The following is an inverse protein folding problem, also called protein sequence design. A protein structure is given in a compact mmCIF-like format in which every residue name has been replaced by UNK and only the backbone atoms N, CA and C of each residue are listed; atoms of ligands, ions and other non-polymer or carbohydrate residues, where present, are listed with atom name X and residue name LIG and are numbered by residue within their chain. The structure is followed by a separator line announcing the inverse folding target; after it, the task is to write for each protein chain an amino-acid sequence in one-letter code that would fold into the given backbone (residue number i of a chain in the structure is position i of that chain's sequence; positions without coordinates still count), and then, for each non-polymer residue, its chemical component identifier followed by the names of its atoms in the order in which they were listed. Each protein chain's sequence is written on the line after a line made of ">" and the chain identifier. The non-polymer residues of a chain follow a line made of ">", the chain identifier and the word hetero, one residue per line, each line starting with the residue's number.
data_IF_525507236086
#
_entry.id   IF_525507236086
#
_cell.length_a   1.000
_cell.length_b   1.000
_cell.length_c   1.000
_cell.angle_alpha   90.00
_cell.angle_beta   90.00
_cell.angle_gamma   90.00
#
_symmetry.space_group_name_H-M   'P 1'
#
loop_
_entity.id
_entity.type
_entity.pdbx_description
1 polymer ?
#
# COMPACT_ATOMS: atom_id res chain seq x y z
N UNK A 1 -18.48 -27.00 11.34
CA UNK A 1 -18.47 -27.22 10.13
C UNK A 1 -17.81 -26.17 9.16
N UNK A 2 -16.61 -25.68 9.47
CA UNK A 2 -16.14 -24.59 8.34
C UNK A 2 -16.13 -24.61 7.37
N UNK A 3 -16.66 -23.50 6.30
CA UNK A 3 -17.41 -22.81 5.46
C UNK A 3 -16.28 -22.27 4.90
N UNK A 4 -15.40 -22.67 3.62
CA UNK A 4 -14.41 -21.85 2.92
C UNK A 4 -15.43 -20.91 2.20
N UNK A 5 -15.48 -19.83 1.77
CA UNK A 5 -16.05 -19.21 1.06
C UNK A 5 -15.34 -19.04 -0.08
N UNK A 6 -16.18 -18.82 -1.15
CA UNK A 6 -15.40 -19.01 -2.59
C UNK A 6 -14.89 -16.98 -3.02
N UNK A 7 -13.58 -16.75 -2.95
CA UNK A 7 -13.36 -15.54 -3.77
C UNK A 7 -14.48 -14.86 -4.50
N UNK A 8 -14.71 -15.65 -5.13
CA UNK A 8 -16.17 -15.09 -6.19
C UNK A 8 -17.38 -14.76 -5.52
N UNK A 9 -17.67 -15.45 -4.83
CA UNK A 9 -19.02 -15.59 -3.85
C UNK A 9 -19.01 -14.08 -3.42
N UNK A 10 -17.69 -13.71 -2.68
CA UNK A 10 -17.52 -12.27 -2.07
C UNK A 10 -17.61 -11.19 -2.58
N UNK A 11 -17.30 -11.34 -4.41
CA UNK A 11 -17.33 -10.12 -5.22
C UNK A 11 -18.68 -10.01 -5.68
N UNK A 12 -19.35 -11.06 -5.91
CA UNK A 12 -21.18 -11.24 -5.77
C UNK A 12 -21.74 -10.45 -5.05
N UNK A 13 -21.68 -10.58 -3.21
CA UNK A 13 -22.24 -10.04 -2.40
C UNK A 13 -21.59 -8.42 -2.30
N UNK A 14 -20.43 -8.14 -2.71
CA UNK A 14 -20.23 -6.66 -2.61
C UNK A 14 -21.13 -5.80 -3.42
N UNK A 15 -20.95 -6.74 -4.82
CA UNK A 15 -21.55 -5.93 -5.79
C UNK A 15 -23.07 -5.37 -5.57
N UNK A 16 -23.75 -6.04 -5.22
CA UNK A 16 -24.93 -6.16 -4.84
C UNK A 16 -25.17 -4.35 -3.94
N UNK A 17 -24.65 -3.90 -3.51
CA UNK A 17 -23.80 -2.41 -3.14
C UNK A 17 -23.28 -1.62 -3.43
N UNK A 18 -22.21 -2.10 -4.16
CA UNK A 18 -21.28 -1.04 -4.24
C UNK A 18 -20.44 -1.53 -5.58
N UNK A 19 -19.66 -0.89 -6.49
CA UNK A 19 -19.27 -0.60 -7.58
C UNK A 19 -17.95 -1.31 -7.57
N UNK A 20 -17.38 -2.54 -8.25
CA UNK A 20 -16.05 -3.21 -7.87
C UNK A 20 -15.58 -2.71 -8.96
N UNK A 21 -14.16 -2.30 -8.94
CA UNK A 21 -13.02 -1.91 -9.50
C UNK A 21 -11.84 -2.92 -8.83
N UNK A 22 -11.44 -3.57 -10.30
CA UNK A 22 -9.96 -4.39 -9.86
C UNK A 22 -8.73 -3.76 -10.60
N UNK A 23 -7.98 -3.82 -8.94
CA UNK A 23 -6.84 -2.94 -9.07
C UNK A 23 -5.84 -4.26 -10.28
N UNK A 24 -5.22 -3.66 -11.59
CA UNK A 24 -3.94 -4.28 -11.91
C UNK A 24 -4.94 -5.00 -13.54
N UNK A 25 -6.49 -4.65 -13.21
CA UNK A 25 -6.93 -5.19 -14.51
C UNK A 25 -7.66 -4.01 -15.11
N UNK A 26 -8.60 -3.43 -14.48
CA UNK A 26 -9.27 -2.08 -15.01
C UNK A 26 -8.59 -0.48 -14.41
N UNK A 27 -7.58 -0.70 -13.44
CA UNK A 27 -6.96 0.32 -13.18
C UNK A 27 -5.32 -0.25 -13.23
N UNK A 28 -4.14 0.91 -13.53
CA UNK A 28 -3.52 0.27 -13.57
C UNK A 28 -2.72 0.87 -12.60
N UNK A 29 -2.09 0.14 -11.03
CA UNK A 29 -1.47 0.77 -9.90
C UNK A 29 -0.34 0.99 -9.96
N UNK A 30 0.84 1.63 -9.11
CA UNK A 30 1.65 2.79 -9.58
C UNK A 30 1.99 2.56 -8.19
N UNK A 31 3.51 2.50 -7.59
CA UNK A 31 4.25 2.79 -6.53
C UNK A 31 4.20 3.61 -5.89
N UNK A 32 3.31 5.06 -5.85
CA UNK A 32 3.73 5.98 -5.31
C UNK A 32 4.42 6.25 -3.43
N UNK A 33 4.29 5.25 -2.87
CA UNK A 33 5.26 5.10 -1.64
C UNK A 33 6.33 5.58 -1.75
N UNK A 34 6.94 4.22 -2.17
CA UNK A 34 8.23 4.28 -2.55
C UNK A 34 8.97 5.43 -3.26
N UNK A 35 8.31 5.40 -4.31
CA UNK A 35 8.51 7.06 -5.53
C UNK A 35 8.63 7.96 -4.37
N UNK A 36 7.56 8.59 -3.39
CA UNK A 36 7.78 9.86 -2.77
C UNK A 36 8.45 9.80 -1.64
N UNK A 37 8.78 8.78 -1.36
CA UNK A 37 10.01 8.92 -0.05
C UNK A 37 11.37 8.97 -0.51
N UNK A 38 11.63 8.34 -1.96
CA UNK A 38 13.06 8.68 -2.49
C UNK A 38 12.85 10.28 -3.06
N UNK A 39 11.73 10.91 -3.53
CA UNK A 39 11.84 12.30 -3.57
C UNK A 39 11.42 13.29 -2.27
N UNK A 40 10.54 12.91 -1.58
CA UNK A 40 10.24 14.01 -0.45
C UNK A 40 11.13 13.74 0.90
N UNK A 41 11.05 14.68 1.79
CA UNK A 41 12.04 14.44 2.71
C UNK A 41 10.54 14.00 3.78
N UNK A 42 11.41 12.90 4.86
CA UNK A 42 10.61 12.54 5.86
C UNK A 42 9.76 13.91 6.32
N UNK A 43 8.45 13.08 6.80
CA UNK A 43 7.28 14.22 7.39
C UNK A 43 8.18 14.77 8.93
N UNK A 44 8.86 13.84 9.66
CA UNK A 44 9.86 14.35 10.69
C UNK A 44 11.03 15.29 10.71
N UNK A 45 11.38 15.66 9.44
CA UNK A 45 12.18 16.29 9.12
C UNK A 45 11.89 17.81 8.44
N UNK A 46 10.58 17.53 8.59
CA UNK A 46 10.00 19.12 7.58
C UNK A 46 9.78 20.41 9.14
N UNK A 47 10.12 21.39 8.70
CA UNK A 47 9.68 21.84 9.49
C UNK A 47 8.53 23.09 9.89
N UNK A 48 7.46 22.34 9.24
CA UNK A 48 6.06 22.58 9.75
C UNK A 48 5.91 21.57 10.46
N UNK A 49 5.15 21.44 11.69
CA UNK A 49 4.66 20.11 12.07
C UNK A 49 3.09 20.82 11.99
N UNK A 50 2.39 19.77 10.96
CA UNK A 50 1.03 19.56 10.29
C UNK A 50 -0.28 19.74 11.57
N UNK A 51 -0.11 19.12 12.47
CA UNK A 51 -0.62 18.90 13.77
C UNK A 51 -1.03 20.34 14.21
N UNK A 52 -0.11 21.15 13.96
CA UNK A 52 -0.24 22.49 14.97
C UNK A 52 -0.76 23.99 14.31
N UNK A 53 -0.51 23.30 12.79
CA UNK A 53 -0.44 24.40 11.79
C UNK A 53 -2.39 24.44 11.73
N UNK A 54 -3.10 25.68 11.42
CA UNK A 54 -4.27 26.11 11.08
C UNK A 54 -4.23 26.49 9.73
N UNK A 55 -3.68 26.60 9.18
CA UNK A 55 -3.35 26.86 7.65
C UNK A 55 -2.15 26.59 7.17
N UNK A 56 -2.19 25.91 5.79
CA UNK A 56 -1.53 25.75 4.62
C UNK A 56 -1.31 26.83 3.82
N UNK A 57 -0.04 26.94 2.93
CA UNK A 57 -0.03 28.09 1.96
C UNK A 57 1.13 27.35 0.87
N UNK A 58 0.93 27.29 -0.34
CA UNK A 58 1.88 26.95 -1.39
C UNK A 58 2.25 27.25 -2.25
N UNK A 59 3.57 28.15 -2.13
CA UNK A 59 4.24 29.17 -2.65
C UNK A 59 4.79 27.94 -4.05
N UNK A 60 4.77 29.19 -5.41
CA UNK A 60 5.29 28.78 -6.19
C UNK A 60 6.84 29.00 -6.19
N UNK A 61 7.66 28.03 -6.35
CA UNK A 61 9.39 28.77 -6.26
C UNK A 61 9.57 29.25 -7.82
N UNK A 62 10.81 30.55 -7.45
CA UNK A 62 10.55 30.24 -9.06
C UNK A 62 11.82 29.56 -10.04
N UNK A 63 12.08 28.22 -9.27
CA UNK A 63 12.68 27.16 -9.59
C UNK A 63 11.47 26.36 -10.01
N UNK A 64 11.59 26.20 -11.51
CA UNK A 64 10.35 25.20 -12.01
C UNK A 64 10.64 23.87 -11.53
N UNK A 65 9.06 23.63 -11.17
CA UNK A 65 8.73 22.01 -11.13
C UNK A 65 8.88 22.48 -9.34
N UNK A 66 9.55 23.02 -8.69
CA UNK A 66 9.35 22.97 -6.77
C UNK A 66 8.47 24.24 -6.44
N UNK A 67 7.93 23.64 -5.12
CA UNK A 67 6.48 23.83 -4.45
C UNK A 67 7.37 24.07 -3.00
N UNK A 68 7.16 25.13 -2.60
CA UNK A 68 7.20 25.46 -1.17
C UNK A 68 6.10 25.50 -0.27
N UNK A 69 6.18 25.14 0.87
CA UNK A 69 5.34 24.36 1.68
C UNK A 69 5.37 25.68 3.10
N UNK A 70 4.70 26.30 3.59
CA UNK A 70 4.63 27.38 4.38
C UNK A 70 2.99 27.40 5.47
N UNK A 71 3.52 26.83 6.88
CA UNK A 71 2.52 26.12 7.98
C UNK A 71 2.57 27.22 8.93
N UNK A 72 1.07 27.61 9.04
CA UNK A 72 0.44 29.32 9.54
C UNK A 72 0.01 28.88 11.11
N UNK A 73 0.39 28.94 12.51
CA UNK A 73 -0.33 28.62 13.56
C UNK A 73 -2.04 29.41 13.58
N UNK A 74 -2.29 30.45 12.77
CA UNK A 74 -3.17 31.50 13.19
C UNK A 74 -4.09 31.15 11.63
N UNK A 75 -4.94 31.06 10.92
CA UNK A 75 -5.61 32.06 10.01
C UNK A 75 -5.12 33.18 9.42
N UNK A 76 -4.79 34.42 10.24
CA UNK A 76 -4.49 35.36 10.02
C UNK A 76 -3.04 35.86 10.22
N UNK A 77 -2.17 34.99 10.07
CA UNK A 77 -0.65 35.02 10.09
C UNK A 77 0.14 35.19 9.04
N UNK A 78 0.87 35.67 8.88
CA UNK A 78 1.69 35.58 6.90
C UNK A 78 3.42 35.57 7.80
N UNK A 79 3.38 35.14 9.02
CA UNK A 79 4.91 35.18 9.41
C UNK A 79 5.76 34.42 9.07
N UNK A 80 5.43 32.81 8.71
CA UNK A 80 6.05 32.04 8.89
C UNK A 80 7.06 32.19 7.20
N UNK A 81 7.82 31.09 7.08
CA UNK A 81 8.97 30.77 6.15
C UNK A 81 8.75 29.71 5.15
N UNK A 82 8.17 30.25 3.67
CA UNK A 82 8.37 28.83 3.06
C UNK A 82 9.74 28.10 2.93
N UNK A 83 9.00 26.87 2.87
CA UNK A 83 10.70 25.98 2.51
C UNK A 83 10.03 24.89 1.47
N UNK A 84 11.03 24.01 1.24
CA UNK A 84 11.16 22.88 0.39
C UNK A 84 10.95 21.39 0.55
N UNK A 85 9.59 20.69 0.57
CA UNK A 85 9.48 19.93 1.16
C UNK A 85 10.29 18.45 0.75
N UNK A 86 11.11 18.92 -0.37
CA UNK A 86 11.21 17.55 -1.49
C UNK A 86 12.70 17.28 -0.54
N UNK A 87 13.72 16.15 -0.53
CA UNK A 87 15.24 16.07 0.20
C UNK A 87 15.84 17.10 -1.08
N UNK A 88 17.35 17.13 -0.34
CA UNK A 88 17.64 17.81 -1.26
C UNK A 88 18.59 17.53 -2.60
N UNK A 89 18.27 18.37 -3.88
CA UNK A 89 18.74 18.36 -4.91
C UNK A 89 17.32 18.13 -5.89
N UNK A 90 16.22 17.22 -4.95
CA UNK A 90 15.02 16.63 -6.00
C UNK A 90 14.03 17.54 -5.91
N UNK A 91 13.13 17.69 -6.92
CA UNK A 91 11.95 18.37 -6.99
C UNK A 91 10.80 17.25 -7.36
N UNK A 92 9.79 18.19 -7.05
CA UNK A 92 8.44 17.07 -7.28
C UNK A 92 8.31 16.86 -8.81
N UNK A 93 8.49 17.19 -9.45
CA UNK A 93 8.39 16.92 -10.87
C UNK A 93 9.57 15.62 -11.30
N UNK A 94 10.19 15.60 -10.38
CA UNK A 94 11.69 13.92 -10.04
C UNK A 94 10.53 12.90 -10.08
N UNK A 95 9.27 12.92 -9.62
CA UNK A 95 8.34 12.04 -8.76
C UNK A 95 7.41 10.68 -10.60
N UNK A 96 8.47 9.84 -10.50
CA UNK A 96 7.85 8.72 -11.83
C UNK A 96 7.47 7.93 -11.04
N UNK A 97 6.20 7.90 -10.83
CA UNK A 97 5.61 6.18 -9.92
C UNK A 97 5.58 5.19 -11.20
N UNK A 98 6.65 4.35 -10.46
CA UNK A 98 6.64 2.81 -11.02
C UNK A 98 5.71 1.91 -11.14
N UNK A 99 4.83 1.40 -11.92
CA UNK A 99 3.78 0.73 -12.19
C UNK A 99 4.16 -1.02 -11.20
N UNK A 100 3.06 -1.34 -10.66
CA UNK A 100 3.33 -2.44 -9.45
C UNK A 100 3.07 -3.17 -10.59
N UNK A 101 3.22 -4.84 -10.31
CA UNK A 101 3.16 -6.03 -10.93
C UNK A 101 1.99 -6.55 -10.20
N UNK A 102 1.11 -6.87 -11.48
CA UNK A 102 -0.20 -7.33 -10.39
C UNK A 102 -0.08 -8.54 -9.41
N UNK A 103 1.22 -9.09 -9.58
CA UNK A 103 1.15 -10.68 -8.77
C UNK A 103 2.35 -10.34 -7.77
N UNK A 104 2.15 -10.50 -6.31
CA UNK A 104 2.97 -10.32 -5.44
C UNK A 104 3.43 -11.11 -5.05
N UNK A 105 4.65 -11.39 -4.67
CA UNK A 105 5.39 -12.53 -4.66
C UNK A 105 5.14 -13.20 -3.24
N UNK A 106 4.41 -14.13 -2.67
CA UNK A 106 4.14 -14.40 -2.03
C UNK A 106 5.30 -15.29 -0.62
N UNK A 107 5.38 -15.38 0.66
CA UNK A 107 6.14 -15.91 0.96
C UNK A 107 5.91 -17.49 1.51
N UNK A 108 7.40 -18.39 1.10
CA UNK A 108 7.05 -19.28 1.24
C UNK A 108 6.50 -20.23 2.04
N UNK A 109 6.26 -20.03 3.04
CA UNK A 109 6.14 -20.71 4.33
C UNK A 109 4.23 -20.28 4.05
N UNK A 110 3.93 -19.06 4.11
CA UNK A 110 1.95 -18.79 3.85
C UNK A 110 1.70 -19.89 2.52
N UNK A 111 2.53 -20.12 1.58
CA UNK A 111 2.52 -20.82 0.74
C UNK A 111 2.16 -22.68 1.12
N UNK A 112 3.51 -22.83 2.10
CA UNK A 112 3.15 -24.31 2.82
C UNK A 112 2.02 -24.34 3.38
N UNK A 113 1.74 -23.81 4.37
CA UNK A 113 0.48 -23.60 5.10
C UNK A 113 -1.05 -23.30 4.29
N UNK A 114 -1.04 -22.17 3.47
CA UNK A 114 -1.93 -22.58 2.42
C UNK A 114 -2.46 -23.98 1.91
N UNK A 115 -1.46 -24.90 1.48
CA UNK A 115 -1.22 -26.11 0.53
C UNK A 115 -1.48 -26.93 1.88
N UNK A 116 -0.96 -27.04 3.36
CA UNK A 116 -1.59 -27.94 4.19
C UNK A 116 -3.24 -27.57 4.81
N UNK A 117 -3.69 -26.30 4.96
CA UNK A 117 -4.83 -25.99 4.92
C UNK A 117 -5.77 -26.82 3.92
N UNK A 118 -5.66 -26.61 2.37
CA UNK A 118 -6.50 -27.33 1.77
C UNK A 118 -6.35 -28.68 1.33
N UNK A 119 -4.97 -29.31 2.07
CA UNK A 119 -4.95 -30.63 1.93
C UNK A 119 -5.85 -31.65 3.12
N UNK A 120 -5.80 -30.48 4.14
CA UNK A 120 -6.81 -30.75 5.70
C UNK A 120 -7.88 -31.25 5.10
N UNK A 121 -8.34 -29.90 4.53
CA UNK A 121 -10.28 -29.63 4.25
C UNK A 121 -10.48 -30.56 3.02
N UNK A 122 -9.75 -30.84 2.24
CA UNK A 122 -10.70 -30.82 0.96
C UNK A 122 -9.31 -32.82 0.60
N UNK A 123 -8.52 -32.87 0.80
CA UNK A 123 -8.10 -34.20 0.96
C UNK A 123 -6.61 -33.92 0.03
N UNK A 124 -6.13 -35.00 -0.18
CA UNK A 124 -4.84 -35.21 -0.91
C UNK A 124 -4.99 -34.46 -2.82
N UNK A 125 -6.07 -34.51 -3.44
CA UNK A 125 -6.68 -34.64 -4.37
C UNK A 125 -7.35 -33.35 -4.58
N UNK A 126 -7.00 -32.42 -3.77
CA UNK A 126 -7.63 -30.92 -4.06
C UNK A 126 -7.38 -30.35 -5.08
N UNK A 127 -6.23 -30.81 -5.54
CA UNK A 127 -6.10 -29.32 -7.29
C UNK A 127 -7.25 -30.08 -7.88
N UNK A 128 -7.72 -31.08 -7.91
CA UNK A 128 -8.55 -31.89 -9.33
C UNK A 128 -9.59 -30.71 -8.71
N UNK A 129 -10.10 -30.30 -7.80
CA UNK A 129 -11.68 -29.35 -7.65
C UNK A 129 -11.85 -28.39 -8.68
N UNK A 130 -12.63 -28.18 -9.02
CA UNK A 130 -12.41 -26.94 -9.99
C UNK A 130 -13.00 -25.49 -9.46
N UNK A 131 -13.38 -26.19 -8.05
CA UNK A 131 -13.69 -25.06 -6.70
C UNK A 131 -12.42 -24.24 -6.74
N UNK A 132 -11.55 -24.84 -6.75
CA UNK A 132 -10.22 -24.88 -5.99
C UNK A 132 -8.99 -24.43 -7.10
N UNK A 133 -9.54 -24.32 -8.13
CA UNK A 133 -9.02 -23.76 -9.49
C UNK A 133 -7.96 -22.21 -9.07
N UNK A 134 -8.50 -21.33 -8.24
CA UNK A 134 -8.07 -19.97 -8.35
C UNK A 134 -6.46 -20.49 -6.83
N UNK A 135 -6.15 -21.24 -6.40
CA UNK A 135 -5.52 -21.74 -5.65
C UNK A 135 -4.07 -22.82 -6.64
N UNK A 136 -4.64 -23.37 -7.47
CA UNK A 136 -3.89 -23.93 -8.53
C UNK A 136 -3.03 -22.91 -9.42
N UNK A 137 -3.94 -21.89 -9.66
CA UNK A 137 -3.32 -20.52 -10.38
C UNK A 137 -2.50 -19.68 -9.47
N UNK A 138 -2.89 -20.09 -7.92
CA UNK A 138 -2.16 -18.86 -7.53
C UNK A 138 -0.59 -19.59 -7.19
N UNK A 139 -1.18 -20.91 -6.97
CA UNK A 139 1.10 -21.51 -6.74
C UNK A 139 2.04 -21.60 -8.35
N UNK A 140 1.04 -22.06 -9.36
CA UNK A 140 1.83 -21.81 -10.32
C UNK A 140 2.35 -20.46 -11.04
N UNK A 141 1.50 -19.11 -10.63
CA UNK A 141 2.11 -17.67 -10.82
C UNK A 141 3.23 -17.74 -9.68
N UNK A 142 3.13 -18.13 -8.70
CA UNK A 142 4.17 -18.08 -7.57
C UNK A 142 5.08 -18.91 -7.72
N UNK A 143 5.67 -19.97 -8.60
CA UNK A 143 6.62 -21.05 -8.97
C UNK A 143 7.75 -20.16 -10.33
N UNK A 144 6.51 -19.17 -11.10
CA UNK A 144 7.38 -18.44 -12.20
C UNK A 144 7.58 -16.73 -11.79
N UNK A 145 7.24 -16.61 -10.21
CA UNK A 145 7.88 -15.25 -9.81
C UNK A 145 9.29 -15.53 -8.74
N UNK A 146 8.90 -16.75 -8.00
CA UNK A 146 10.67 -16.94 -7.05
C UNK A 146 11.33 -17.39 -7.84
N UNK A 147 11.74 -17.52 -8.70
CA UNK A 147 12.93 -17.45 -9.37
C UNK A 147 14.23 -15.69 -9.70
N UNK A 148 12.95 -14.71 -9.14
CA UNK A 148 13.53 -13.24 -9.26
C UNK A 148 13.60 -12.49 -7.75
N UNK A 149 13.41 -12.86 -6.86
CA UNK A 149 13.32 -12.23 -6.15
C UNK A 149 13.50 -12.58 -4.10
N UNK A 150 14.86 -12.30 -3.76
CA UNK A 150 15.33 -12.21 -2.30
C UNK A 150 14.68 -12.79 -1.52
N UNK A 151 14.62 -13.73 -0.50
CA UNK A 151 13.92 -14.00 0.90
C UNK A 151 13.75 -13.30 1.76
N UNK A 152 14.23 -11.92 1.86
CA UNK A 152 13.87 -11.13 3.03
C UNK A 152 12.91 -10.49 2.88
N UNK A 153 11.81 -10.28 2.16
CA UNK A 153 10.61 -9.59 2.09
C UNK A 153 10.16 -9.45 3.65
N UNK A 154 10.16 -8.11 4.22
CA UNK A 154 9.44 -8.00 5.46
C UNK A 154 8.55 -8.40 5.52
N UNK A 155 7.61 -8.67 6.69
CA UNK A 155 5.78 -9.03 6.85
C UNK A 155 5.55 -7.64 7.13
N UNK A 156 4.64 -7.04 5.99
CA UNK A 156 4.18 -5.89 6.27
C UNK A 156 2.91 -6.01 7.33
N UNK A 157 2.60 -7.13 7.48
CA UNK A 157 1.28 -7.47 8.57
C UNK A 157 1.39 -7.29 10.03
N UNK A 158 2.70 -6.50 11.03
CA UNK A 158 2.59 -6.08 12.23
C UNK A 158 2.61 -4.93 12.39
N UNK A 159 1.66 -4.08 11.92
CA UNK A 159 0.96 -2.69 12.37
C UNK A 159 0.72 -2.95 14.34
N UNK A 160 1.57 -2.91 15.05
CA UNK A 160 1.26 -3.07 16.53
C UNK A 160 -0.10 -1.91 16.90
N UNK A 161 -1.26 -3.16 17.13
CA UNK A 161 -2.73 -1.69 16.96
C UNK A 161 -2.14 -1.00 18.43
N UNK A 162 -2.36 0.18 18.11
CA UNK A 162 -1.69 0.53 19.63
C UNK A 162 -2.88 1.01 20.48
N UNK A 163 -2.63 0.44 21.38
CA UNK A 163 -3.44 0.56 22.67
C UNK A 163 -4.34 1.53 22.96
N UNK A 164 -5.29 1.97 22.99
CA UNK A 164 -6.06 2.96 23.02
C UNK A 164 -6.69 3.16 24.75
N UNK A 165 -5.53 3.01 25.40
CA UNK A 165 -5.35 3.66 27.09
C UNK A 165 -5.14 5.13 27.04
N UNK A 166 -6.07 5.46 26.54
CA UNK A 166 -6.89 7.42 27.18
C UNK A 166 -8.02 7.61 26.89
N UNK A 167 -8.92 6.72 27.31
CA UNK A 167 -10.67 6.89 28.17
C UNK A 167 -10.16 7.53 30.05
N UNK A 168 -9.60 8.35 30.13
CA UNK A 168 -9.85 9.55 31.02
C UNK A 168 -11.10 10.69 30.83
N UNK A 169 -11.90 10.31 31.39
CA UNK A 169 -12.91 11.67 32.12
C UNK A 169 -12.23 12.66 32.63
#
# INVERSE_FOLDING_TARGET
>A
MEVILHPDEIKDVISQTSTIVRFGVDYVVSDWRSTTRSIMAQTTSWKVKFKECKRFILVRSKKAGNVLVRGELFYKSDIGTAFNVCQRQKTISMIDAKFLPKIVAVNKNKLRDVKKLLTNHFGVNWENLPVLKIYKDLFASQEALQCTLNPEAEDYSQEPLDEVDDLRV
#
